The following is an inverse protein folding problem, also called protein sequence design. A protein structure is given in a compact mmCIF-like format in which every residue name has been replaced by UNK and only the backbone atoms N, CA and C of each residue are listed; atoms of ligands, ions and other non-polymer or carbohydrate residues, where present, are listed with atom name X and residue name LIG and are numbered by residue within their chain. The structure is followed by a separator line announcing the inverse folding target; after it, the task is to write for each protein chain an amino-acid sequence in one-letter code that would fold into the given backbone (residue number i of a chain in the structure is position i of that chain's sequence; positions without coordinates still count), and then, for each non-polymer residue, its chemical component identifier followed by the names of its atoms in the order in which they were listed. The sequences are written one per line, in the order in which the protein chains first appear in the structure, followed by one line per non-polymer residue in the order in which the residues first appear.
data_IF_666209809927
#
_entry.id   IF_666209809927
#
_cell.length_a   1.000
_cell.length_b   1.000
_cell.length_c   1.000
_cell.angle_alpha   90.00
_cell.angle_beta   90.00
_cell.angle_gamma   90.00
#
_symmetry.space_group_name_H-M   'P 1'
#
loop_
_entity.id
_entity.type
_entity.pdbx_description
1 polymer ?
#
# COMPACT_ATOMS: atom_id res chain seq x y z
N UNK A 1 15.42 8.29 9.56
CA UNK A 1 13.98 7.41 9.24
C UNK A 1 13.22 6.97 7.90
N UNK A 2 12.82 8.21 7.46
CA UNK A 2 12.21 8.37 5.90
C UNK A 2 12.88 7.59 4.82
N UNK A 3 14.43 7.83 4.53
CA UNK A 3 14.98 6.79 3.97
C UNK A 3 14.13 5.27 3.92
N UNK A 4 14.66 4.72 5.13
CA UNK A 4 14.51 3.27 5.84
C UNK A 4 13.10 2.84 5.13
N UNK A 5 11.61 3.81 5.67
CA UNK A 5 10.51 3.63 5.35
C UNK A 5 10.31 3.19 3.78
N UNK A 6 10.72 4.80 2.65
CA UNK A 6 10.70 4.50 1.93
C UNK A 6 11.60 3.38 1.10
N UNK A 7 12.80 2.28 1.66
CA UNK A 7 13.38 1.26 1.22
C UNK A 7 12.39 0.38 1.35
N UNK A 8 12.15 0.18 2.23
CA UNK A 8 10.99 -0.70 3.11
C UNK A 8 9.71 -0.55 2.11
N UNK A 9 9.17 0.30 1.89
CA UNK A 9 7.85 0.67 0.88
C UNK A 9 8.33 0.00 -0.64
N UNK A 10 9.57 0.58 -1.44
CA UNK A 10 9.48 -0.13 -2.70
C UNK A 10 10.57 -1.42 -2.38
N UNK A 11 10.93 -2.60 -1.71
CA UNK A 11 11.32 -3.71 -1.64
C UNK A 11 9.79 -4.21 -1.09
N UNK A 12 8.92 -3.78 -0.47
CA UNK A 12 7.73 -5.15 -0.78
C UNK A 12 7.07 -4.46 -2.01
N UNK A 13 6.93 -3.10 -2.54
CA UNK A 13 6.48 -3.19 -4.14
C UNK A 13 6.91 -3.78 -4.99
N UNK A 14 8.63 -4.38 -5.57
CA UNK A 14 8.95 -4.79 -6.19
C UNK A 14 9.07 -6.84 -5.61
N UNK A 15 8.45 -6.73 -4.30
CA UNK A 15 8.16 -8.06 -3.94
C UNK A 15 6.65 -8.76 -4.15
N UNK A 16 6.31 -7.76 -4.32
CA UNK A 16 4.30 -8.03 -4.35
C UNK A 16 4.25 -8.31 -5.97
N UNK A 17 4.97 -7.33 -7.29
CA UNK A 17 5.22 -7.64 -8.25
C UNK A 17 6.07 -8.79 -9.08
N UNK A 18 7.12 -9.22 -8.20
CA UNK A 18 7.86 -9.98 -8.53
C UNK A 18 6.87 -11.38 -7.98
N UNK A 19 6.20 -11.75 -7.10
CA UNK A 19 5.22 -12.88 -6.71
C UNK A 19 3.91 -12.41 -7.69
N UNK A 20 3.30 -11.41 -8.17
CA UNK A 20 2.05 -11.44 -9.14
C UNK A 20 2.62 -11.65 -10.67
N UNK A 21 3.97 -11.58 -11.07
CA UNK A 21 4.30 -12.25 -12.19
C UNK A 21 4.90 -13.35 -12.32
N UNK A 22 5.39 -14.08 -11.23
CA UNK A 22 5.57 -15.49 -10.89
C UNK A 22 4.09 -16.28 -11.29
N UNK A 23 3.11 -15.46 -10.66
CA UNK A 23 1.66 -16.22 -10.09
C UNK A 23 0.94 -16.23 -11.64
N UNK A 24 1.31 -15.09 -12.53
CA UNK A 24 1.11 -14.80 -13.79
C UNK A 24 1.82 -15.89 -14.95
N UNK A 25 3.11 -16.30 -14.24
CA UNK A 25 3.62 -17.37 -15.43
C UNK A 25 3.33 -18.49 -15.12
N UNK A 26 2.56 -18.66 -13.99
CA UNK A 26 1.48 -20.42 -13.92
C UNK A 26 0.85 -20.11 -14.01
N UNK A 27 -0.24 -19.05 -14.10
CA UNK A 27 -2.04 -19.32 -13.90
C UNK A 27 -2.21 -18.55 -15.63
N UNK A 28 -1.28 -17.97 -15.80
CA UNK A 28 -1.80 -17.15 -16.99
C UNK A 28 -2.51 -15.95 -17.00
N UNK A 29 -3.14 -15.46 -15.74
CA UNK A 29 -3.82 -14.55 -15.40
C UNK A 29 -3.46 -13.82 -14.18
N UNK A 30 -3.41 -12.42 -14.25
CA UNK A 30 -2.47 -11.25 -13.60
C UNK A 30 -3.80 -11.57 -12.09
N UNK A 31 -3.06 -11.86 -11.06
CA UNK A 31 -3.63 -11.61 -9.72
C UNK A 31 -3.84 -10.20 -9.20
N UNK A 32 -5.15 -9.82 -8.85
CA UNK A 32 -5.07 -8.52 -8.31
C UNK A 32 -4.92 -8.46 -7.08
N UNK A 33 -3.91 -7.91 -6.16
CA UNK A 33 -3.62 -8.07 -4.98
C UNK A 33 -3.74 -6.51 -4.69
N UNK A 34 -5.28 -6.05 -3.62
CA UNK A 34 -5.46 -5.35 -2.75
C UNK A 34 -5.27 -4.77 -1.76
N UNK A 35 -5.52 -3.92 -1.28
CA UNK A 35 -4.66 -3.40 0.04
C UNK A 35 -5.96 -4.25 1.22
N UNK A 36 -6.76 -4.17 1.04
CA UNK A 36 -8.17 -5.14 1.50
C UNK A 36 -7.55 -6.20 1.56
N UNK A 37 -6.77 -6.95 0.78
CA UNK A 37 -6.65 -8.56 0.42
C UNK A 37 -5.47 -8.76 1.98
N UNK A 38 -4.67 -7.85 1.84
CA UNK A 38 -3.58 -7.92 2.88
C UNK A 38 -3.29 -7.21 4.25
N UNK A 39 -4.83 -6.45 4.42
CA UNK A 39 -5.00 -5.77 5.65
C UNK A 39 -5.96 -7.09 6.09
N UNK A 40 -6.82 -7.71 5.61
CA UNK A 40 -7.88 -8.86 5.98
C UNK A 40 -6.87 -9.73 6.37
N UNK A 41 -5.84 -10.35 5.84
CA UNK A 41 -4.73 -11.51 5.91
C UNK A 41 -4.13 -11.35 6.97
N UNK A 42 -3.20 -9.83 7.00
CA UNK A 42 -2.41 -10.00 8.23
C UNK A 42 -2.59 -8.92 9.68
N UNK A 43 -3.63 -8.24 9.27
CA UNK A 43 -4.17 -7.29 10.01
C UNK A 43 -5.83 -7.60 11.04
N UNK A 44 -6.30 -9.10 10.28
CA UNK A 44 -7.97 -9.42 10.42
C UNK A 44 -8.79 -7.87 9.92
N UNK A 45 -7.95 -6.87 9.64
CA UNK A 45 -9.48 -5.85 9.53
C UNK A 45 -10.29 -6.71 7.77
N UNK A 46 -11.24 -6.67 8.39
CA UNK A 46 -12.94 -6.89 7.62
C UNK A 46 -13.19 -5.43 7.57
N UNK A 47 -14.24 -5.61 6.45
CA UNK A 47 -15.29 -4.37 6.57
C UNK A 47 -16.33 -3.98 7.33
N UNK A 48 -16.36 -5.18 8.57
CA UNK A 48 -17.12 -4.94 9.06
C UNK A 48 -16.56 -4.39 10.45
N UNK A 49 -15.23 -4.93 11.08
CA UNK A 49 -14.37 -4.30 11.88
C UNK A 49 -14.41 -2.65 11.16
N UNK A 50 -14.06 -2.40 10.03
CA UNK A 50 -14.38 -0.75 9.74
C UNK A 50 -15.40 0.00 9.86
N UNK A 51 -16.66 -0.55 9.88
CA UNK A 51 -18.12 -0.12 9.81
C UNK A 51 -17.89 0.03 11.37
N UNK A 52 -17.72 -1.18 12.58
CA UNK A 52 -18.25 -1.06 13.87
C UNK A 52 -17.22 -0.05 14.52
N UNK A 53 -15.65 0.39 14.14
CA UNK A 53 -14.78 1.14 14.80
C UNK A 53 -14.79 3.10 14.22
N UNK A 54 -15.63 3.28 12.81
CA UNK A 54 -15.48 4.14 12.28
C UNK A 54 -16.63 4.82 11.78
N UNK A 55 -16.86 6.34 11.75
CA UNK A 55 -18.34 6.99 11.40
C UNK A 55 -18.50 6.47 9.93
N UNK A 56 -19.94 6.01 9.55
CA UNK A 56 -20.12 5.75 8.19
C UNK A 56 -19.85 5.94 7.19
N UNK A 57 -19.33 7.54 6.93
CA UNK A 57 -19.26 7.89 5.51
C UNK A 57 -17.84 7.60 5.40
N UNK A 58 -16.84 7.63 6.72
CA UNK A 58 -15.21 7.22 6.91
C UNK A 58 -15.23 6.31 6.40
N UNK A 59 -16.15 5.22 6.96
CA UNK A 59 -15.72 3.57 6.76
C UNK A 59 -16.20 3.69 5.06
N UNK A 60 -16.96 3.84 4.58
CA UNK A 60 -17.51 3.63 3.18
C UNK A 60 -16.43 4.29 2.24
N UNK A 61 -15.25 5.74 2.47
CA UNK A 61 -14.78 6.11 1.78
C UNK A 61 -13.10 5.42 1.83
N UNK A 62 -13.04 4.46 3.53
CA UNK A 62 -12.08 3.73 3.50
C UNK A 62 -11.93 1.87 2.63
N UNK A 63 -13.64 1.89 3.18
CA UNK A 63 -13.35 0.32 2.36
C UNK A 63 -13.69 0.67 0.54
N UNK A 64 -13.97 1.37 0.11
CA UNK A 64 -13.40 1.99 -1.12
C UNK A 64 -12.26 2.06 -1.85
N UNK A 65 -11.16 2.72 -0.80
CA UNK A 65 -10.25 2.95 -1.22
C UNK A 65 -9.60 1.50 -0.93
N UNK A 66 -9.60 0.88 0.16
CA UNK A 66 -8.97 -0.62 0.35
C UNK A 66 -9.02 -1.68 -0.39
N UNK A 67 -10.60 -1.75 -1.33
CA UNK A 67 -10.93 -2.28 -2.37
C UNK A 67 -10.66 -2.50 -3.69
N UNK A 68 -10.54 -1.03 -4.09
CA UNK A 68 -9.57 -0.43 -5.41
C UNK A 68 -8.61 -0.16 -5.37
N UNK A 69 -7.84 -0.13 -4.72
CA UNK A 69 -6.23 0.47 -4.90
C UNK A 69 -5.63 -0.94 -4.55
N UNK A 70 -4.82 -1.27 -5.48
CA UNK A 70 -3.52 -2.15 -5.60
C UNK A 70 -2.15 -2.12 -4.74
N UNK A 71 -1.69 -2.99 -4.10
CA UNK A 71 -0.96 -3.00 -2.88
C UNK A 71 -0.12 -2.76 -3.72
N UNK A 72 0.51 -3.17 -4.92
CA UNK A 72 1.95 -2.40 -5.94
C UNK A 72 1.74 -1.00 -6.09
N UNK A 73 0.67 -0.84 -6.30
CA UNK A 73 0.70 0.98 -6.70
C UNK A 73 0.91 2.28 -5.37
N UNK A 74 0.06 1.40 -4.30
CA UNK A 74 0.35 2.10 -2.68
C UNK A 74 1.80 2.18 -2.44
N UNK A 75 1.98 0.65 -2.54
CA UNK A 75 3.88 0.99 -2.25
C UNK A 75 4.23 1.88 -2.92
N UNK A 76 4.39 1.81 -4.19
CA UNK A 76 4.84 2.45 -5.41
C UNK A 76 4.87 4.00 -4.32
N UNK A 77 3.57 4.85 -4.31
CA UNK A 77 3.73 6.05 -4.54
C UNK A 77 3.82 6.73 -2.87
N UNK A 78 3.81 5.78 -1.79
CA UNK A 78 3.76 5.90 -0.41
C UNK A 78 5.87 6.06 -0.35
N UNK A 79 6.41 5.13 -0.95
CA UNK A 79 7.84 5.30 -1.68
C UNK A 79 8.21 6.65 -1.87
N UNK A 80 7.62 6.83 -2.87
CA UNK A 80 7.88 8.17 -3.66
C UNK A 80 7.42 9.22 -2.63
N UNK A 81 6.54 9.55 -1.73
CA UNK A 81 6.36 10.31 -1.12
C UNK A 81 7.18 10.59 0.37
N UNK A 82 7.42 9.52 0.83
CA UNK A 82 8.69 9.38 1.68
C UNK A 82 9.72 10.30 1.33
N UNK A 83 10.58 9.25 0.04
CA UNK A 83 11.50 9.81 -0.86
C UNK A 83 11.57 11.31 -0.87
N UNK A 84 10.48 11.69 -1.54
CA UNK A 84 10.27 13.42 -1.97
C UNK A 84 10.31 14.18 -0.73
N UNK A 85 9.66 13.68 0.60
CA UNK A 85 9.73 14.33 1.96
C UNK A 85 10.62 14.32 2.29
N UNK A 86 11.51 13.68 2.51
CA UNK A 86 13.20 13.51 2.69
C UNK A 86 14.07 14.47 2.41
N UNK A 87 13.99 14.46 0.55
CA UNK A 87 14.23 15.79 -0.33
C UNK A 87 14.02 16.63 0.01
N UNK A 88 13.01 17.27 0.50
CA UNK A 88 12.47 18.41 0.97
C UNK A 88 12.39 18.84 2.16
N UNK A 89 12.88 18.19 3.03
CA UNK A 89 12.98 18.50 4.23
C UNK A 89 14.60 18.91 4.35
N UNK A 90 15.53 17.86 3.31
CA UNK A 90 16.93 18.37 3.20
C UNK A 90 17.28 19.88 2.34
N UNK A 91 16.42 19.98 1.31
CA UNK A 91 16.28 21.43 1.14
C UNK A 91 16.39 22.68 2.18
N UNK A 92 15.00 22.39 2.93
CA UNK A 92 14.66 23.25 3.75
C UNK A 92 15.71 23.04 5.23
N UNK A 93 16.14 22.22 5.51
CA UNK A 93 17.13 21.96 6.76
C UNK A 93 19.04 22.68 5.95
N UNK A 94 18.88 22.95 4.92
CA UNK A 94 20.42 23.47 4.30
C UNK A 94 19.93 25.25 3.88
N UNK A 95 18.95 25.36 4.77
CA UNK A 95 19.27 27.35 5.02
C UNK A 95 19.38 27.61 6.36
#
# INVERSE_FOLDING_TARGET
MLKTLGMIAWIGCLMTLAWQGAAWAVTGSWPSITLMTVLGKLLGMDLLTLAGNLPLDVAAKAAYVLVTTEVAVFLWWSGVALFGLMFALGLLGRK
#
